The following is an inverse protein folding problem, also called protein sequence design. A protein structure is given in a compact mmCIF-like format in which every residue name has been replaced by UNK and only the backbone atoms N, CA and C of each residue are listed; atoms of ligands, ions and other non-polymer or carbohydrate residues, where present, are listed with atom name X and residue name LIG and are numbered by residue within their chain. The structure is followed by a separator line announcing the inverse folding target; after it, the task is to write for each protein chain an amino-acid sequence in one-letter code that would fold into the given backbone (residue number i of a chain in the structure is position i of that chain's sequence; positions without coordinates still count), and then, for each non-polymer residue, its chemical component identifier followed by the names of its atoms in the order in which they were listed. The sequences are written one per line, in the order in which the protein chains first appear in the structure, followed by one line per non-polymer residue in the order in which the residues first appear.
data_IF_617783735304
#
_entry.id   IF_617783735304
#
_cell.length_a   1.000
_cell.length_b   1.000
_cell.length_c   1.000
_cell.angle_alpha   90.00
_cell.angle_beta   90.00
_cell.angle_gamma   90.00
#
_symmetry.space_group_name_H-M   'P 1'
#
loop_
_entity.id
_entity.type
_entity.pdbx_description
1 polymer ?
#
# COMPACT_ATOMS: atom_id res chain seq x y z
N UNK A 1 6.25 -1.75 -23.33
CA UNK A 1 5.70 -2.81 -23.58
C UNK A 1 5.26 -4.13 -22.75
N UNK A 2 4.46 -4.27 -22.02
CA UNK A 2 3.38 -5.49 -21.81
C UNK A 2 2.33 -5.57 -21.67
N UNK A 3 1.76 -6.82 -21.91
CA UNK A 3 0.02 -6.74 -22.26
C UNK A 3 -0.52 -7.22 -21.32
N UNK A 4 -1.79 -6.99 -21.26
CA UNK A 4 -3.16 -7.40 -20.84
C UNK A 4 -3.25 -8.71 -20.48
N UNK A 5 -4.15 -9.28 -19.36
CA UNK A 5 -5.64 -9.21 -19.08
C UNK A 5 -5.82 -9.78 -17.77
N UNK A 6 -7.53 -9.50 -17.25
CA UNK A 6 -7.92 -10.70 -16.47
C UNK A 6 -8.11 -10.59 -15.02
N UNK A 7 -9.63 -10.49 -14.57
CA UNK A 7 -10.44 -10.00 -13.08
C UNK A 7 -9.25 -9.09 -11.75
N UNK A 8 -9.71 -8.30 -11.44
CA UNK A 8 -9.68 -7.62 -10.17
C UNK A 8 -8.53 -7.76 -9.35
N UNK A 9 -7.42 -7.39 -10.11
CA UNK A 9 -6.02 -7.51 -9.03
C UNK A 9 -5.60 -6.39 -9.77
N UNK A 10 -5.83 -5.06 -8.85
CA UNK A 10 -4.62 -3.67 -8.77
C UNK A 10 -3.33 -4.07 -9.15
N UNK A 11 -2.56 -4.69 -10.32
CA UNK A 11 -1.96 -4.54 -10.24
C UNK A 11 -0.75 -3.47 -10.36
N UNK A 12 -0.34 -2.89 -8.93
CA UNK A 12 0.23 -2.16 -7.89
C UNK A 12 1.89 -2.44 -8.83
N UNK A 13 2.02 -2.11 -9.97
CA UNK A 13 3.81 -2.09 -10.03
C UNK A 13 4.70 -1.17 -8.83
N UNK A 14 4.16 -1.44 -7.19
CA UNK A 14 5.05 -0.35 -6.76
C UNK A 14 5.86 -0.99 -5.70
N UNK A 15 7.31 -1.20 -6.44
CA UNK A 15 8.26 -0.78 -6.20
C UNK A 15 8.41 0.43 -4.98
N UNK A 16 7.54 -0.03 -4.14
CA UNK A 16 7.91 1.13 -2.79
C UNK A 16 9.43 1.30 -2.32
N UNK A 17 9.82 2.66 -2.20
CA UNK A 17 11.49 3.15 -1.95
C UNK A 17 10.99 3.94 -0.65
N UNK A 18 12.01 4.34 0.14
CA UNK A 18 12.31 4.98 1.03
C UNK A 18 12.11 6.63 0.32
N UNK A 19 11.17 7.84 0.90
CA UNK A 19 10.94 8.72 0.56
C UNK A 19 9.78 9.11 -0.12
N UNK A 20 9.16 7.76 -0.79
CA UNK A 20 7.69 7.52 -1.38
C UNK A 20 6.45 8.13 -0.60
N UNK A 21 5.96 9.04 -1.27
CA UNK A 21 4.90 9.97 -0.94
C UNK A 21 3.44 8.52 -1.25
N UNK A 22 2.81 8.56 -0.16
CA UNK A 22 1.44 7.23 -0.42
C UNK A 22 0.53 7.97 0.42
N UNK A 23 -0.87 7.29 0.33
CA UNK A 23 -1.66 7.14 0.69
C UNK A 23 -2.35 6.24 1.26
N UNK A 24 -2.74 5.88 2.97
CA UNK A 24 -3.06 4.89 3.30
C UNK A 24 -4.97 5.15 3.10
N UNK A 25 -5.43 4.06 2.58
CA UNK A 25 -6.91 3.37 1.98
C UNK A 25 -7.36 2.56 2.95
N UNK A 26 -8.60 3.27 3.08
CA UNK A 26 -9.31 2.06 3.87
C UNK A 26 -9.96 0.72 2.58
N UNK A 27 -10.67 -0.59 2.71
CA UNK A 27 -11.07 -1.15 1.90
C UNK A 27 -12.00 -0.27 0.81
N UNK A 28 -12.61 0.46 0.71
CA UNK A 28 -13.72 1.37 0.04
C UNK A 28 -12.50 2.07 -0.48
N UNK A 29 -11.31 2.63 -0.51
CA UNK A 29 -10.27 3.45 -1.43
C UNK A 29 -10.56 4.77 -1.02
N UNK A 30 -11.35 5.18 0.50
CA UNK A 30 -11.27 6.37 1.02
C UNK A 30 -9.87 6.76 1.77
N UNK A 31 -9.49 7.58 1.39
CA UNK A 31 -8.05 8.41 1.92
C UNK A 31 -8.28 8.33 3.45
N UNK A 32 -7.55 8.05 3.84
CA UNK A 32 -7.26 7.56 6.11
C UNK A 32 -6.74 8.90 6.05
N UNK A 33 -5.25 8.89 5.19
CA UNK A 33 -4.34 9.38 5.49
C UNK A 33 -3.01 9.63 4.30
N UNK A 34 -2.51 10.79 4.46
CA UNK A 34 -1.30 10.80 3.60
C UNK A 34 -0.17 10.91 4.23
N UNK A 35 1.01 10.06 3.62
CA UNK A 35 2.12 10.16 4.36
C UNK A 35 3.50 9.51 3.80
N UNK A 36 4.45 8.75 4.07
CA UNK A 36 5.73 8.55 3.84
C UNK A 36 6.20 7.78 4.01
N UNK A 37 6.95 6.75 2.73
CA UNK A 37 7.37 5.27 3.39
C UNK A 37 9.01 6.09 3.84
N UNK A 38 9.04 5.07 5.43
CA UNK A 38 9.79 5.49 6.00
C UNK A 38 11.52 3.95 6.30
N UNK A 39 10.47 3.39 5.46
CA UNK A 39 11.27 2.01 5.68
C UNK A 39 10.52 0.41 5.06
N UNK A 40 12.01 0.12 3.79
CA UNK A 40 11.32 -1.14 3.65
C UNK A 40 13.01 -2.42 4.59
N UNK A 41 11.85 -3.10 5.16
CA UNK A 41 12.52 -3.71 6.26
C UNK A 41 12.89 -4.74 5.21
N UNK A 42 14.13 -6.10 5.05
CA UNK A 42 14.52 -7.13 4.86
C UNK A 42 13.60 -8.47 3.91
N UNK A 43 12.70 -8.02 4.73
CA UNK A 43 11.71 -8.99 4.09
C UNK A 43 10.59 -8.09 2.91
N UNK A 44 11.11 -7.20 2.70
CA UNK A 44 10.17 -6.49 1.72
C UNK A 44 8.97 -5.56 2.30
N UNK A 45 8.66 -5.92 3.65
CA UNK A 45 7.63 -4.65 4.32
C UNK A 45 7.82 -3.20 4.47
N UNK A 46 6.77 -2.67 3.90
CA UNK A 46 6.72 -1.22 4.27
C UNK A 46 6.24 -0.79 5.33
N UNK A 47 7.40 0.67 6.01
CA UNK A 47 6.28 1.08 7.13
C UNK A 47 6.50 2.47 6.69
N UNK A 48 5.30 3.87 7.20
CA UNK A 48 5.39 4.97 7.12
C UNK A 48 4.95 5.38 8.44
N UNK A 49 5.30 7.03 7.95
CA UNK A 49 5.68 7.43 9.27
C UNK A 49 4.54 8.05 9.88
N UNK A 50 3.35 7.92 9.64
CA UNK A 50 2.27 8.50 10.35
C UNK A 50 1.39 7.39 10.33
N UNK A 51 1.76 6.05 10.31
CA UNK A 51 0.77 4.83 10.69
C UNK A 51 1.40 3.57 10.82
N UNK A 52 0.90 3.10 11.97
CA UNK A 52 1.94 2.13 13.09
C UNK A 52 2.00 0.58 12.66
N UNK A 53 0.71 0.47 11.63
CA UNK A 53 1.31 -0.88 10.47
C UNK A 53 1.78 -1.12 9.47
N UNK A 54 2.14 -2.50 9.84
CA UNK A 54 3.49 -3.11 8.73
C UNK A 54 2.13 -3.19 7.25
N UNK A 55 3.14 -2.95 6.12
CA UNK A 55 2.54 -3.44 4.77
C UNK A 55 3.51 -4.55 4.02
N UNK A 56 2.32 -5.24 3.30
CA UNK A 56 3.32 -6.09 2.61
C UNK A 56 3.94 -5.29 1.67
N UNK A 57 4.78 -5.85 0.19
CA UNK A 57 5.19 -5.41 -0.74
C UNK A 57 4.14 -5.08 -1.84
N UNK A 58 2.82 -5.44 -1.75
CA UNK A 58 2.04 -4.99 -2.60
C UNK A 58 1.03 -4.18 -1.83
N UNK A 59 1.11 -3.39 -0.60
CA UNK A 59 0.65 -2.37 -0.13
C UNK A 59 -0.62 -3.04 0.79
N UNK A 60 -0.94 -4.05 0.93
CA UNK A 60 -2.37 -4.02 1.63
C UNK A 60 -1.42 -4.13 3.17
N UNK A 61 -2.10 -4.24 4.37
CA UNK A 61 -2.01 -4.19 5.51
C UNK A 61 -1.31 -5.87 5.89
N UNK A 62 -0.75 -5.89 6.94
CA UNK A 62 -0.43 -7.48 7.42
C UNK A 62 -1.25 -7.50 8.33
N UNK A 63 -1.70 -6.64 8.91
CA UNK A 63 -2.83 -7.09 9.94
C UNK A 63 -4.07 -7.62 9.80
N UNK A 64 -4.41 -9.37 10.32
CA UNK A 64 -5.33 -9.82 10.26
C UNK A 64 -6.60 -9.31 10.64
N UNK A 65 -7.34 -8.72 9.49
CA UNK A 65 -8.63 -8.69 9.87
C UNK A 65 -9.79 -10.06 9.82
N UNK A 66 -10.42 -9.71 10.87
CA UNK A 66 -11.60 -10.93 10.41
C UNK A 66 -12.74 -10.44 9.40
N UNK A 67 -12.91 -9.34 9.43
CA UNK A 67 -13.79 -8.69 8.20
C UNK A 67 -13.12 -7.93 7.26
N UNK A 68 -13.18 -8.61 6.07
CA UNK A 68 -12.24 -8.03 4.68
C UNK A 68 -12.29 -6.79 4.19
N UNK A 69 -13.46 -5.84 4.98
CA UNK A 69 -13.69 -4.53 4.82
C UNK A 69 -13.28 -3.26 5.64
N UNK A 70 -12.03 -4.00 6.29
CA UNK A 70 -11.21 -3.34 7.97
C UNK A 70 -9.90 -3.80 6.91
N UNK A 71 -9.84 -4.09 6.18
CA UNK A 71 -8.25 -4.07 5.13
C UNK A 71 -8.14 -2.49 4.77
N UNK A 72 -6.80 -2.35 5.35
CA UNK A 72 -5.83 -1.12 5.06
C UNK A 72 -4.86 -1.19 3.81
N UNK A 73 -4.86 -0.76 3.27
CA UNK A 73 -3.60 -0.49 1.99
C UNK A 73 -3.15 1.07 1.97
N UNK A 74 -2.02 1.00 1.35
CA UNK A 74 -1.02 1.88 1.17
C UNK A 74 -1.06 1.96 -0.69
N UNK A 75 -1.15 3.03 -1.16
CA UNK A 75 -1.13 3.63 -2.75
C UNK A 75 0.07 4.86 -2.82
N UNK A 76 0.97 4.42 -3.83
CA UNK A 76 1.69 5.64 -4.10
C UNK A 76 0.88 6.68 -4.58
N UNK A 77 1.05 8.04 -4.51
CA UNK A 77 0.84 9.19 -4.84
C UNK A 77 1.45 9.36 -6.17
N UNK A 78 0.79 9.44 -7.03
CA UNK A 78 1.54 9.58 -8.67
C UNK A 78 1.72 11.00 -8.65
N UNK A 79 2.75 11.59 -9.22
CA UNK A 79 3.22 12.46 -9.63
C UNK A 79 2.14 13.04 -11.00
N UNK A 80 1.36 14.08 -10.72
CA UNK A 80 0.55 14.66 -11.71
C UNK A 80 1.87 15.57 -12.84
#
# INVERSE_FOLDING_TARGET
MLLLCEKGEIFMNNSFEVGDKVEVKDFFGKVIRKTEVTEITGGGNIRVKDYRGLFHPDGSERRKSMFWTDRIYINKVEKS
#
